data_IF_527531047152
#
_entry.id   IF_527531047152
#
_cell.length_a   1.000
_cell.length_b   1.000
_cell.length_c   1.000
_cell.angle_alpha   90.00
_cell.angle_beta   90.00
_cell.angle_gamma   90.00
#
_symmetry.space_group_name_H-M   'P 1'
#
loop_
_entity.id
_entity.type
_entity.pdbx_description
1 polymer ?
#
# COMPACT_ATOMS: atom_id res chain seq x y z
N UNK A 1 -37.15 7.48 24.69
CA UNK A 1 -36.28 7.69 23.27
C UNK A 1 -34.41 7.29 23.82
N UNK A 2 -33.98 6.06 24.57
CA UNK A 2 -32.85 5.83 24.69
C UNK A 2 -32.68 4.80 23.76
N UNK A 3 -33.44 3.68 23.15
CA UNK A 3 -32.81 2.59 22.29
C UNK A 3 -32.06 3.09 21.05
N UNK A 4 -32.66 4.58 20.58
CA UNK A 4 -32.08 4.79 19.26
C UNK A 4 -30.84 5.60 19.69
N UNK A 5 -30.16 5.55 20.43
CA UNK A 5 -29.10 6.56 20.91
C UNK A 5 -28.06 5.48 20.85
N UNK A 6 -28.09 4.14 21.64
CA UNK A 6 -27.72 2.56 21.60
C UNK A 6 -27.15 1.87 20.21
N UNK A 7 -28.38 2.24 19.44
CA UNK A 7 -27.83 1.85 17.90
C UNK A 7 -26.70 2.63 16.91
N UNK A 8 -27.26 3.63 17.29
CA UNK A 8 -26.32 4.75 16.64
C UNK A 8 -24.66 4.89 17.18
N UNK A 9 -24.62 4.70 18.60
CA UNK A 9 -23.00 4.52 18.49
C UNK A 9 -22.49 2.97 18.48
N UNK A 10 -23.24 2.00 18.02
CA UNK A 10 -22.70 0.60 17.93
C UNK A 10 -22.18 1.01 16.31
N UNK A 11 -23.45 1.40 15.33
CA UNK A 11 -22.92 1.58 13.86
C UNK A 11 -21.53 2.43 13.59
N UNK A 12 -21.60 3.39 14.47
CA UNK A 12 -20.41 4.38 14.61
C UNK A 12 -18.99 3.32 14.46
N UNK A 13 -18.80 2.92 15.83
CA UNK A 13 -17.84 1.93 16.51
C UNK A 13 -17.85 0.83 14.78
N UNK A 14 -18.89 0.19 14.84
CA UNK A 14 -18.65 -0.58 13.49
C UNK A 14 -18.22 -0.02 12.26
N UNK A 15 -18.20 0.97 11.60
CA UNK A 15 -17.75 1.81 10.60
C UNK A 15 -16.22 2.35 10.76
N UNK A 16 -16.01 2.54 12.17
CA UNK A 16 -14.63 2.50 12.37
C UNK A 16 -13.48 1.55 11.88
N UNK A 17 -14.26 0.22 13.05
CA UNK A 17 -13.39 -0.54 12.52
C UNK A 17 -13.37 -1.72 11.03
N UNK A 18 -14.15 -1.25 10.17
CA UNK A 18 -14.40 -1.28 9.11
C UNK A 18 -13.31 -0.62 8.21
N UNK A 19 -13.46 0.81 8.48
CA UNK A 19 -12.42 1.69 8.30
C UNK A 19 -11.23 1.33 8.35
N UNK A 20 -10.64 0.90 9.90
CA UNK A 20 -9.25 0.65 10.35
C UNK A 20 -8.79 -0.81 9.60
N UNK A 21 -9.44 -1.87 9.29
CA UNK A 21 -9.07 -2.77 8.39
C UNK A 21 -9.32 -2.98 6.81
N UNK A 22 -9.85 -1.40 6.73
CA UNK A 22 -9.61 -1.29 5.12
C UNK A 22 -7.87 -0.73 4.48
N UNK A 23 -7.86 0.33 6.05
CA UNK A 23 -6.60 0.71 5.51
C UNK A 23 -5.26 0.06 5.70
N UNK A 24 -5.66 -1.17 6.79
CA UNK A 24 -4.40 -2.62 6.40
C UNK A 24 -3.98 -2.87 5.41
N UNK A 25 -4.44 -2.26 4.27
CA UNK A 25 -4.28 -2.96 3.16
C UNK A 25 -2.70 -2.54 2.72
N UNK A 26 -1.68 -3.03 2.50
CA UNK A 26 -0.24 -2.39 2.22
C UNK A 26 -0.60 -2.32 0.72
N UNK A 27 -0.08 -1.15 -0.09
CA UNK A 27 -0.50 -1.19 -1.36
C UNK A 27 1.02 -2.06 -2.12
N UNK A 28 0.37 -3.10 -2.69
CA UNK A 28 1.07 -3.99 -3.50
C UNK A 28 2.08 -3.19 -4.14
N UNK A 29 3.41 -3.94 -4.08
CA UNK A 29 4.47 -2.86 -4.83
C UNK A 29 4.69 -2.81 -6.25
N UNK A 30 4.45 -1.94 -6.77
CA UNK A 30 4.76 -1.76 -8.51
C UNK A 30 5.40 -1.99 -9.45
N UNK A 31 5.19 -2.69 -9.62
CA UNK A 31 6.37 -3.16 -10.94
C UNK A 31 6.53 -3.02 -11.70
N UNK A 32 7.35 -1.96 -12.61
CA UNK A 32 7.46 -1.37 -13.16
C UNK A 32 8.55 -1.68 -14.76
N UNK A 33 9.87 -2.11 -14.23
CA UNK A 33 11.02 -2.11 -15.34
C UNK A 33 11.93 -3.56 -15.13
N UNK A 34 12.67 -3.75 -16.00
CA UNK A 34 13.52 -5.00 -15.69
C UNK A 34 14.84 -4.49 -14.87
N UNK A 35 15.14 -4.72 -13.57
CA UNK A 35 16.32 -4.42 -13.19
C UNK A 35 17.33 -4.64 -14.04
N UNK A 36 18.47 -3.65 -14.25
CA UNK A 36 19.70 -3.38 -15.09
C UNK A 36 19.43 -2.49 -15.92
N UNK A 37 18.41 -2.37 -16.51
CA UNK A 37 17.69 -1.37 -17.35
C UNK A 37 18.23 0.21 -16.50
N UNK A 38 17.93 0.61 -15.89
CA UNK A 38 17.99 1.78 -15.06
C UNK A 38 19.38 1.66 -13.96
N UNK A 39 20.85 2.02 -14.02
CA UNK A 39 21.58 1.71 -12.73
C UNK A 39 21.19 1.91 -11.29
N UNK A 40 20.11 1.90 -11.11
CA UNK A 40 19.68 1.91 -9.44
C UNK A 40 18.14 2.24 -9.51
N UNK A 41 17.80 1.23 -9.20
CA UNK A 41 16.17 1.08 -9.21
C UNK A 41 15.58 1.76 -8.06
N UNK A 42 16.30 1.86 -6.88
CA UNK A 42 15.57 2.84 -5.96
C UNK A 42 15.66 3.84 -5.96
N UNK A 43 17.02 4.59 -7.06
CA UNK A 43 16.58 6.10 -7.27
C UNK A 43 15.72 6.19 -8.62
N UNK A 44 15.39 5.26 -9.55
CA UNK A 44 14.65 5.26 -10.77
C UNK A 44 12.64 5.43 -9.79
N UNK A 45 12.54 4.47 -8.86
CA UNK A 45 11.25 4.67 -8.15
C UNK A 45 11.26 6.24 -7.33
N UNK A 46 12.35 6.66 -6.71
CA UNK A 46 12.12 7.72 -6.13
C UNK A 46 12.13 9.03 -6.72
N UNK A 47 12.33 8.82 -8.32
CA UNK A 47 12.28 10.02 -9.25
C UNK A 47 10.49 10.06 -10.02
N UNK A 48 9.88 8.56 -9.56
CA UNK A 48 8.91 8.22 -10.16
C UNK A 48 7.49 8.82 -8.77
N UNK A 49 7.83 8.90 -7.81
CA UNK A 49 7.54 9.58 -6.48
C UNK A 49 7.34 8.19 -5.62
N UNK A 50 7.70 7.17 -5.81
CA UNK A 50 7.79 6.59 -4.97
C UNK A 50 8.74 6.75 -3.57
N UNK A 51 8.64 6.00 -2.48
CA UNK A 51 9.39 5.29 -1.10
C UNK A 51 10.51 4.96 -1.72
N UNK A 52 10.74 4.31 -2.80
CA UNK A 52 12.09 3.37 -3.18
C UNK A 52 11.37 2.76 -3.99
N UNK A 53 12.47 1.95 -4.30
CA UNK A 53 12.31 0.29 -5.24
C UNK A 53 13.35 -0.71 -4.89
N UNK A 54 13.38 -2.01 -4.80
CA UNK A 54 13.90 -2.92 -4.84
C UNK A 54 14.09 -4.12 -6.06
N UNK A 55 15.00 -5.09 -6.76
CA UNK A 55 14.95 -5.94 -7.65
C UNK A 55 14.75 -7.12 -6.70
N UNK A 56 13.28 -7.69 -7.04
CA UNK A 56 12.82 -9.04 -6.42
C UNK A 56 13.21 -10.33 -6.67
N UNK A 57 13.40 -11.40 -6.30
CA UNK A 57 14.31 -12.42 -7.08
C UNK A 57 12.60 -13.77 -7.58
N UNK A 58 12.95 -14.50 -8.31
CA UNK A 58 14.42 -15.50 -8.52
C UNK A 58 15.46 -14.56 -9.52
N UNK A 59 15.09 -13.69 -10.25
CA UNK A 59 16.25 -13.72 -11.60
C UNK A 59 16.18 -11.92 -11.36
N UNK A 60 15.83 -11.44 -10.50
CA UNK A 60 16.11 -10.08 -10.27
C UNK A 60 15.68 -9.01 -11.75
N UNK A 61 14.92 -9.38 -12.33
CA UNK A 61 14.26 -9.45 -13.44
C UNK A 61 13.39 -8.33 -13.49
N UNK A 62 13.05 -7.75 -12.44
CA UNK A 62 12.04 -6.55 -12.04
C UNK A 62 11.96 -6.01 -10.96
N UNK A 63 12.12 -4.88 -11.03
CA UNK A 63 12.48 -3.62 -10.23
C UNK A 63 10.85 -3.05 -9.76
N UNK A 64 10.76 -3.11 -8.41
CA UNK A 64 9.52 -3.02 -7.90
C UNK A 64 9.54 -1.58 -7.02
N UNK A 65 8.22 -0.95 -7.19
CA UNK A 65 8.46 0.43 -6.15
C UNK A 65 7.30 0.19 -5.32
N UNK A 66 8.09 0.72 -3.87
CA UNK A 66 7.05 0.82 -2.61
C UNK A 66 6.56 1.88 -2.70
N UNK A 67 5.08 2.23 -2.44
CA UNK A 67 3.91 3.38 -2.26
C UNK A 67 4.56 3.93 -1.15
#
# INVERSE_FOLDING_TARGET
MAVRHSCVKIMIIAIMVIALLLSAGEAAPICVERCGVHPDCNDFCNRLGYRGGQCLPPVYVQCCCNR
#
